data_IF_292657094712
#
_entry.id   IF_292657094712
#
_cell.length_a   1.000
_cell.length_b   1.000
_cell.length_c   1.000
_cell.angle_alpha   90.00
_cell.angle_beta   90.00
_cell.angle_gamma   90.00
#
_symmetry.space_group_name_H-M   'P 1'
#
loop_
_entity.id
_entity.type
_entity.pdbx_description
1 polymer ?
#
# COMPACT_ATOMS: atom_id res chain seq x y z
N UNK A 1 8.43 12.98 -6.38
CA UNK A 1 8.74 11.40 -5.72
C UNK A 1 7.11 11.61 -5.60
N UNK A 2 6.32 11.42 -6.90
CA UNK A 2 4.88 11.09 -7.13
C UNK A 2 3.94 10.34 -6.35
N UNK A 3 2.70 10.94 -6.05
CA UNK A 3 2.44 10.51 -4.55
C UNK A 3 1.65 9.68 -4.43
N UNK A 4 1.13 8.62 -3.57
CA UNK A 4 0.46 7.60 -3.22
C UNK A 4 -0.77 8.01 -2.90
N UNK A 5 -2.33 8.14 -4.01
CA UNK A 5 -3.49 8.77 -3.89
C UNK A 5 -3.83 8.57 -5.01
N UNK A 6 -3.54 8.15 -6.02
CA UNK A 6 -4.53 7.77 -7.28
C UNK A 6 -4.71 6.08 -7.41
N UNK A 7 -5.81 5.78 -7.29
CA UNK A 7 -6.32 4.20 -7.11
C UNK A 7 -6.88 3.68 -6.49
N UNK A 8 -7.72 4.55 -5.25
CA UNK A 8 -8.29 3.53 -4.78
C UNK A 8 -7.81 2.76 -3.43
N UNK A 9 -6.90 2.21 -3.43
CA UNK A 9 -6.31 0.96 -2.61
C UNK A 9 -5.75 1.60 -1.29
N UNK A 10 -5.72 2.70 -1.37
CA UNK A 10 -5.03 3.63 -0.13
C UNK A 10 -5.69 4.95 0.51
N UNK A 11 -6.18 5.47 0.62
CA UNK A 11 -7.16 6.40 1.41
C UNK A 11 -6.34 7.36 2.70
N UNK A 12 -6.67 8.88 2.54
CA UNK A 12 -6.24 9.17 4.10
C UNK A 12 -7.28 8.75 4.93
N UNK A 13 -6.72 8.66 6.02
CA UNK A 13 -7.09 8.07 7.17
C UNK A 13 -6.84 7.02 7.30
N UNK A 14 -6.68 6.05 6.07
CA UNK A 14 -6.51 4.44 6.32
C UNK A 14 -5.20 4.11 7.19
N UNK A 15 -5.67 3.00 8.18
CA UNK A 15 -4.66 2.60 9.51
C UNK A 15 -3.35 1.79 8.53
N UNK A 16 -2.45 1.72 9.06
CA UNK A 16 -1.93 0.54 9.15
C UNK A 16 -1.29 -0.30 9.63
N UNK A 17 -1.26 -1.72 9.88
CA UNK A 17 -0.92 -2.03 10.90
C UNK A 17 0.97 -2.99 10.72
N UNK A 18 1.91 -2.32 11.77
CA UNK A 18 3.06 -3.49 11.97
C UNK A 18 2.95 -4.57 11.94
N UNK A 19 3.70 -4.78 11.01
CA UNK A 19 4.04 -6.41 10.63
C UNK A 19 5.48 -6.48 10.29
N UNK A 20 6.06 -6.90 11.85
CA UNK A 20 7.56 -7.26 11.77
C UNK A 20 7.87 -8.10 10.52
N UNK A 21 8.72 -8.15 9.42
CA UNK A 21 9.04 -9.40 8.48
C UNK A 21 10.34 -10.42 8.54
N UNK A 22 10.45 -11.01 8.36
CA UNK A 22 11.44 -12.47 8.41
C UNK A 22 12.58 -11.23 8.10
N UNK A 23 12.96 -10.45 7.33
CA UNK A 23 14.26 -9.27 7.59
C UNK A 23 15.23 -9.68 8.49
N UNK A 24 14.82 -9.70 9.42
CA UNK A 24 14.90 -9.28 11.42
C UNK A 24 14.92 -10.68 11.85
N UNK A 25 15.63 -10.85 12.83
CA UNK A 25 15.85 -12.17 13.93
C UNK A 25 14.49 -12.77 14.56
N UNK A 26 14.31 -13.70 14.88
CA UNK A 26 12.38 -14.36 15.69
C UNK A 26 12.59 -13.70 16.66
N UNK A 27 14.02 -13.76 17.95
CA UNK A 27 13.85 -12.96 18.98
C UNK A 27 13.57 -11.72 18.89
N UNK A 28 13.89 -10.78 18.12
CA UNK A 28 13.67 -9.29 17.61
C UNK A 28 12.00 -9.00 17.28
N UNK A 29 11.71 -10.19 16.36
CA UNK A 29 9.96 -10.10 16.11
C UNK A 29 9.45 -10.15 17.25
N UNK A 30 9.49 -11.45 18.24
CA UNK A 30 8.90 -11.44 19.27
C UNK A 30 9.14 -10.39 20.59
N UNK A 31 10.19 -9.64 20.11
CA UNK A 31 10.58 -8.44 21.05
C UNK A 31 9.44 -6.84 20.69
N UNK A 32 9.26 -7.33 19.29
CA UNK A 32 9.01 -5.90 18.93
C UNK A 32 6.88 -5.96 19.44
N UNK A 33 6.85 -8.02 19.05
CA UNK A 33 5.57 -8.21 19.38
C UNK A 33 4.75 -7.62 20.41
N UNK A 34 5.59 -8.50 21.95
CA UNK A 34 5.30 -7.87 23.05
C UNK A 34 5.58 -6.34 23.41
N UNK A 35 6.43 -5.75 22.61
CA UNK A 35 6.96 -4.24 22.94
C UNK A 35 5.12 -3.38 22.31
N UNK A 36 4.85 -4.13 21.28
CA UNK A 36 3.16 -3.79 20.90
C UNK A 36 2.03 -4.21 21.85
N UNK A 37 2.16 -5.35 22.33
CA UNK A 37 1.18 -5.44 23.35
C UNK A 37 0.78 -4.98 24.33
N UNK A 38 2.09 -4.25 24.73
CA UNK A 38 2.09 -3.37 25.94
C UNK A 38 1.36 -2.06 25.83
N UNK A 39 1.20 -1.65 24.80
CA UNK A 39 0.74 -0.64 24.23
C UNK A 39 0.11 -0.18 22.39
N UNK A 40 -0.97 -1.07 22.32
CA UNK A 40 -1.33 -1.19 20.79
C UNK A 40 -1.12 -0.18 19.86
N UNK A 41 -1.11 0.93 20.24
CA UNK A 41 -1.04 2.32 19.34
C UNK A 41 0.39 2.64 18.80
N UNK A 42 1.35 1.96 19.36
CA UNK A 42 2.63 1.51 19.32
C UNK A 42 2.56 0.85 17.65
N UNK A 43 1.66 0.05 17.46
CA UNK A 43 1.51 -0.93 15.92
C UNK A 43 0.55 -0.07 15.09
N UNK A 44 0.46 0.94 15.23
CA UNK A 44 -0.42 1.61 14.47
C UNK A 44 -0.21 2.62 13.93
N UNK A 45 0.01 2.90 12.29
CA UNK A 45 0.11 4.13 11.68
C UNK A 45 -1.15 4.85 10.83
N UNK A 46 -1.48 5.97 10.44
CA UNK A 46 -2.78 6.32 10.00
C UNK A 46 -1.99 6.92 8.75
N UNK A 47 -2.18 6.82 7.30
CA UNK A 47 -1.77 7.33 6.20
C UNK A 47 -2.18 8.48 5.97
N UNK A 48 -1.50 9.33 5.72
CA UNK A 48 -2.04 11.07 5.67
C UNK A 48 -1.63 11.54 3.81
N UNK A 49 -1.13 10.64 3.59
CA UNK A 49 -1.14 11.19 1.70
C UNK A 49 -0.08 11.78 1.78
N UNK A 50 0.61 12.94 2.78
CA UNK A 50 1.73 13.48 2.85
C UNK A 50 2.93 13.08 1.09
N UNK A 51 3.08 13.75 0.74
CA UNK A 51 4.99 13.61 -0.13
C UNK A 51 5.98 13.13 0.68
N UNK A 52 6.65 13.80 1.69
CA UNK A 52 7.61 13.21 2.36
C UNK A 52 7.31 12.90 3.76
N UNK A 53 6.20 12.80 4.55
CA UNK A 53 6.31 11.90 5.92
C UNK A 53 4.58 11.46 5.99
N UNK A 54 4.35 10.25 4.58
CA UNK A 54 2.93 9.66 4.82
C UNK A 54 2.28 9.15 5.67
N UNK A 55 2.93 8.98 6.91
CA UNK A 55 2.56 8.04 7.80
C UNK A 55 2.57 8.34 9.38
N UNK A 56 1.08 8.99 10.04
CA UNK A 56 1.17 9.40 11.37
C UNK A 56 0.91 8.44 12.26
N UNK A 57 2.26 7.90 12.58
CA UNK A 57 2.16 6.94 13.83
C UNK A 57 1.64 6.98 15.17
N UNK A 58 1.03 6.22 15.71
CA UNK A 58 -0.01 6.49 16.95
C UNK A 58 0.71 6.64 17.86
N UNK A 59 1.77 5.88 17.87
CA UNK A 59 2.56 5.92 19.43
C UNK A 59 3.29 7.70 19.64
N UNK A 60 3.42 8.41 18.94
CA UNK A 60 4.14 9.40 19.25
C UNK A 60 2.73 10.58 18.35
N UNK A 61 1.81 10.52 17.56
CA UNK A 61 1.40 11.41 16.88
C UNK A 61 2.20 11.54 16.22
N UNK A 62 3.16 11.83 15.78
CA UNK A 62 4.17 12.58 14.35
C UNK A 62 4.36 11.71 13.77
N UNK A 63 4.55 12.83 12.16
CA UNK A 63 4.51 12.11 10.77
C UNK A 63 6.13 11.60 10.63
N UNK A 64 6.00 10.65 9.94
CA UNK A 64 7.37 9.61 9.40
C UNK A 64 6.82 8.99 7.98
N UNK A 65 8.63 8.99 7.81
CA UNK A 65 8.75 8.24 6.69
C UNK A 65 8.55 6.69 6.72
N UNK A 66 8.37 5.95 6.12
CA UNK A 66 8.17 4.56 6.48
C UNK A 66 9.36 3.81 6.80
N UNK A 67 10.72 3.46 6.56
CA UNK A 67 11.41 3.29 6.75
C UNK A 67 12.48 3.78 8.29
N UNK A 68 11.99 5.42 8.26
CA UNK A 68 12.73 5.98 9.44
C UNK A 68 11.73 5.37 10.59
N UNK A 69 10.32 5.45 10.69
CA UNK A 69 9.47 4.56 11.48
C UNK A 69 9.90 3.65 11.96
N UNK A 70 10.26 2.18 10.87
CA UNK A 70 10.60 0.87 11.52
C UNK A 70 11.65 1.07 11.82
N UNK A 71 12.55 2.05 11.84
CA UNK A 71 14.35 2.06 12.43
C UNK A 71 13.87 2.50 13.84
N UNK A 72 12.90 3.77 14.07
CA UNK A 72 12.50 3.99 15.10
C UNK A 72 12.13 3.05 16.17
N UNK A 73 10.88 2.24 15.20
CA UNK A 73 10.23 1.51 16.47
C UNK A 73 11.34 -0.21 16.70
N UNK A 74 11.99 -0.36 15.67
CA UNK A 74 12.99 -0.96 16.22
C UNK A 74 14.25 -0.61 17.23
N UNK A 75 14.52 0.36 17.40
CA UNK A 75 15.29 1.19 18.67
C UNK A 75 14.70 1.07 19.40
N UNK A 76 13.25 1.36 19.92
CA UNK A 76 12.52 1.42 21.20
C UNK A 76 12.62 0.60 21.79
N UNK A 77 11.83 -0.91 20.86
CA UNK A 77 11.84 -1.98 21.51
C UNK A 77 12.83 -3.11 21.67
N UNK A 78 14.01 -2.82 21.11
CA UNK A 78 14.81 -3.56 21.33
C UNK A 78 16.53 -3.02 21.54
N UNK A 79 16.67 -2.31 21.47
CA UNK A 79 17.84 -1.09 21.74
C UNK A 79 18.63 -1.19 20.09
N UNK A 80 18.00 -2.04 19.39
CA UNK A 80 19.10 -2.64 17.83
C UNK A 80 19.04 -1.09 17.14
N UNK A 81 19.97 -0.74 16.80
CA UNK A 81 19.79 0.31 14.90
C UNK A 81 19.74 -1.25 13.93
N UNK A 82 18.88 -1.56 13.79
CA UNK A 82 18.58 -2.29 12.63
C UNK A 82 16.96 -1.74 12.06
N UNK A 83 16.82 -1.92 10.35
CA UNK A 83 15.92 -1.65 9.95
C UNK A 83 15.92 -2.59 8.67
N UNK A 84 14.63 -2.63 8.21
CA UNK A 84 14.59 -3.56 6.95
C UNK A 84 13.91 -2.30 5.57
N UNK A 85 13.11 -3.45 4.61
CA UNK A 85 12.50 -2.29 3.74
C UNK A 85 11.28 -2.00 4.45
N UNK A 86 11.42 -0.80 4.64
CA UNK A 86 10.04 0.20 5.89
C UNK A 86 8.87 -0.26 5.34
N UNK A 87 8.56 0.31 4.04
CA UNK A 87 7.31 0.02 3.35
C UNK A 87 6.56 -1.40 3.22
N UNK A 88 7.01 -2.56 3.78
CA UNK A 88 6.91 -3.91 3.18
C UNK A 88 6.18 -4.24 5.02
N UNK A 89 6.67 -3.53 6.05
CA UNK A 89 6.40 -4.15 7.55
C UNK A 89 4.98 -3.06 7.93
N UNK A 90 4.50 -2.17 6.86
CA UNK A 90 2.59 -1.68 6.87
C UNK A 90 2.33 -2.71 6.00
N UNK A 91 1.12 -3.17 6.57
CA UNK A 91 -0.18 -3.45 5.93
C UNK A 91 -1.29 -3.15 6.10
N UNK A 92 -2.14 -2.88 5.38
CA UNK A 92 -3.73 -2.42 5.39
C UNK A 92 -4.19 -3.58 6.53
N UNK A 93 -5.65 -3.06 6.78
CA UNK A 93 -6.08 -4.03 7.59
C UNK A 93 -6.48 -5.34 6.34
N UNK A 94 -6.75 -5.33 5.39
CA UNK A 94 -7.03 -6.51 4.15
C UNK A 94 -5.42 -7.23 4.31
N UNK A 95 -4.47 -7.13 5.17
CA UNK A 95 -3.37 -7.76 5.13
C UNK A 95 -2.45 -7.61 3.58
N UNK A 96 -2.56 -6.55 2.99
CA UNK A 96 -1.73 -5.70 1.45
C UNK A 96 -0.52 -5.09 2.37
N UNK A 97 0.65 -5.45 2.14
CA UNK A 97 1.40 -4.53 2.63
C UNK A 97 1.68 -3.39 1.42
N UNK A 98 2.71 -2.18 1.81
CA UNK A 98 2.43 -0.59 1.17
C UNK A 98 3.71 -1.15 -0.28
N UNK A 99 4.54 -2.47 -0.25
CA UNK A 99 5.43 -2.23 -1.41
C UNK A 99 4.86 -3.22 -2.31
N UNK A 100 4.02 -4.40 -1.99
CA UNK A 100 3.06 -4.82 -2.87
C UNK A 100 2.24 -3.65 -3.82
N UNK A 101 1.56 -2.82 -2.58
CA UNK A 101 1.01 -1.45 -3.15
C UNK A 101 1.80 -0.80 -4.16
N UNK A 102 3.03 -0.69 -3.74
CA UNK A 102 3.82 0.34 -4.60
C UNK A 102 4.05 -0.66 -5.98
N UNK A 103 4.13 -2.00 -5.98
CA UNK A 103 4.52 -2.55 -7.14
C UNK A 103 3.44 -2.64 -7.91
N UNK A 104 2.01 -3.15 -7.60
CA UNK A 104 0.83 -3.49 -8.18
C UNK A 104 0.94 -2.17 -9.03
N UNK A 105 1.36 -0.72 -8.88
CA UNK A 105 1.66 0.57 -9.51
C UNK A 105 2.38 0.46 -11.00
N UNK A 106 3.87 -0.24 -10.21
CA UNK A 106 4.93 -0.33 -10.97
C UNK A 106 4.37 -1.17 -11.97
N UNK A 107 4.44 -2.40 -11.84
CA UNK A 107 3.61 -3.44 -12.62
C UNK A 107 2.86 -2.37 -13.62
N UNK A 108 3.52 -2.80 -15.05
CA UNK A 108 2.61 -1.98 -16.16
C UNK A 108 1.00 -2.09 -16.37
N UNK A 109 0.38 -1.57 -15.67
CA UNK A 109 -1.40 -1.41 -15.69
C UNK A 109 -2.09 -3.28 -16.29
N UNK A 110 -1.86 -3.80 -14.89
CA UNK A 110 -2.41 -5.10 -15.20
C UNK A 110 -3.32 -5.34 -16.29
N UNK A 111 -3.01 -5.76 -17.32
CA UNK A 111 -4.39 -6.24 -18.58
C UNK A 111 -5.11 -7.16 -17.84
N UNK A 112 -4.53 -8.52 -17.29
CA UNK A 112 -4.82 -9.33 -16.96
C UNK A 112 -5.97 -9.32 -16.20
N UNK A 113 -5.64 -8.92 -14.80
CA UNK A 113 -7.07 -8.80 -13.61
C UNK A 113 -8.24 -8.02 -14.13
N UNK A 114 -8.03 -6.65 -15.21
CA UNK A 114 -8.77 -6.62 -15.90
C UNK A 114 -9.90 -7.37 -17.01
N UNK A 115 -8.68 -8.48 -17.40
CA UNK A 115 -9.79 -9.39 -18.70
C UNK A 115 -10.03 -10.19 -17.57
N UNK A 116 -9.97 -10.50 -16.31
CA UNK A 116 -10.38 -11.49 -15.42
C UNK A 116 -11.89 -10.68 -14.83
N UNK A 117 -11.63 -9.46 -14.80
CA UNK A 117 -12.89 -8.94 -14.12
C UNK A 117 -13.97 -8.38 -14.91
N UNK A 118 -13.34 -8.32 -16.58
CA UNK A 118 -14.55 -8.52 -17.47
C UNK A 118 -15.07 -9.67 -17.66
N UNK A 119 -14.66 -10.44 -17.82
CA UNK A 119 -15.13 -12.56 -18.07
C UNK A 119 -15.45 -12.66 -16.66
N UNK A 120 -15.84 -11.87 -15.84
CA UNK A 120 -16.70 -12.15 -14.64
C UNK A 120 -18.04 -11.64 -14.94
N UNK A 121 -18.07 -10.68 -15.84
CA UNK A 121 -19.49 -9.61 -15.63
C UNK A 121 -20.01 -10.45 -16.79
N UNK A 122 -21.40 -10.89 -16.73
CA UNK A 122 -22.25 -11.53 -17.82
C UNK A 122 -22.35 -10.96 -19.09
N UNK A 123 -22.09 -11.53 -20.11
CA UNK A 123 -22.41 -10.81 -21.33
C UNK A 123 -24.22 -10.33 -21.71
N UNK A 124 -24.11 -9.28 -22.07
CA UNK A 124 -25.51 -8.57 -21.79
C UNK A 124 -26.11 -7.62 -21.47
N UNK A 125 -24.93 -7.10 -20.01
CA UNK A 125 -24.97 -5.32 -19.41
C UNK A 125 -23.81 -4.77 -19.77
N UNK A 126 -23.61 -3.98 -20.92
CA UNK A 126 -22.71 -3.22 -21.55
C UNK A 126 -22.85 -2.22 -22.79
N UNK A 127 -23.38 -0.94 -22.48
CA UNK A 127 -23.68 0.00 -23.03
C UNK A 127 -23.23 1.44 -22.99
N UNK A 128 -21.83 1.22 -23.42
CA UNK A 128 -20.80 1.88 -23.69
C UNK A 128 -19.17 2.30 -22.98
N UNK A 129 -18.41 2.09 -23.69
CA UNK A 129 -17.19 1.84 -23.50
C UNK A 129 -16.26 3.53 -22.61
N UNK A 130 -17.37 4.53 -22.65
CA UNK A 130 -17.19 5.76 -21.79
C UNK A 130 -17.78 5.83 -20.26
N UNK A 131 -18.13 4.53 -20.07
CA UNK A 131 -18.18 4.70 -18.68
C UNK A 131 -17.09 3.71 -17.93
N UNK A 132 -16.71 2.76 -18.64
CA UNK A 132 -15.38 2.05 -18.28
C UNK A 132 -14.17 2.99 -17.81
N UNK A 133 -13.75 4.46 -19.23
CA UNK A 133 -12.86 5.76 -18.72
C UNK A 133 -12.96 6.03 -17.27
N UNK A 134 -14.36 6.32 -16.78
CA UNK A 134 -14.37 6.73 -15.52
C UNK A 134 -14.04 5.99 -14.43
N UNK A 135 -14.10 4.76 -14.14
CA UNK A 135 -13.86 3.65 -13.00
C UNK A 135 -12.33 3.73 -13.14
N UNK A 136 -11.53 3.77 -14.89
CA UNK A 136 -10.09 3.56 -14.44
C UNK A 136 -9.04 4.71 -14.73
N UNK A 137 -9.66 6.43 -14.61
CA UNK A 137 -8.94 7.45 -14.54
C UNK A 137 -8.42 7.74 -15.98
N UNK A 138 -8.34 6.90 -17.09
CA UNK A 138 -7.50 7.29 -18.66
C UNK A 138 -8.73 8.04 -19.72
N UNK A 139 -8.43 8.33 -20.34
CA UNK A 139 -9.05 9.20 -21.31
C UNK A 139 -9.19 8.07 -22.85
N UNK A 140 -10.01 7.75 -23.21
CA UNK A 140 -10.78 6.99 -24.34
C UNK A 140 -9.33 6.91 -25.21
N UNK A 141 -9.32 7.60 -25.75
CA UNK A 141 -8.16 7.84 -26.78
C UNK A 141 -7.26 7.12 -26.36
N UNK A 142 -6.65 6.85 -25.56
CA UNK A 142 -5.70 5.47 -25.54
C UNK A 142 -5.66 4.27 -25.54
N UNK A 143 -7.42 3.56 -25.52
CA UNK A 143 -8.01 2.81 -25.66
C UNK A 143 -8.33 2.16 -27.38
N UNK A 144 -8.76 3.12 -27.97
CA UNK A 144 -8.79 3.41 -29.29
C UNK A 144 -7.78 2.49 -30.02
N UNK A 145 -6.24 3.44 -29.82
CA UNK A 145 -4.84 3.03 -30.56
C UNK A 145 -4.06 1.74 -29.91
N UNK A 146 -4.60 0.96 -28.96
CA UNK A 146 -4.51 -0.12 -28.83
C UNK A 146 -5.02 -1.56 -29.70
N UNK A 147 -6.71 -1.50 -29.75
CA UNK A 147 -7.56 -2.06 -30.55
C UNK A 147 -6.63 -1.88 -32.02
N UNK A 148 -6.52 -0.87 -32.71
CA UNK A 148 -6.17 -0.30 -33.91
C UNK A 148 -4.82 -1.16 -34.57
N UNK A 149 -3.85 -1.70 -33.46
CA UNK A 149 -3.02 -2.30 -33.81
C UNK A 149 -2.71 -3.91 -33.70
N UNK A 150 -4.05 -4.47 -33.62
CA UNK A 150 -3.78 -5.69 -33.66
C UNK A 150 -5.56 -6.25 -34.72
N UNK A 151 -5.20 -5.37 -35.84
CA UNK A 151 -6.00 -5.96 -37.22
C UNK A 151 -4.79 -6.32 -38.54
#
# INVERSE_FOLDING_TARGET
MRIIVDGGLLNTGDVLMLQPTTEIPADMRAAIEAWVADEPARGRATWTGAADRPLRWEGDGGTWRPTTLVRHIVKQATGQNRGGRGPAWWVTETGVDLTALAYGRTGRRDWEDLHQLIAAIEEGEWTNYGELAQVIGVSAISVGQHIAKRS
#
